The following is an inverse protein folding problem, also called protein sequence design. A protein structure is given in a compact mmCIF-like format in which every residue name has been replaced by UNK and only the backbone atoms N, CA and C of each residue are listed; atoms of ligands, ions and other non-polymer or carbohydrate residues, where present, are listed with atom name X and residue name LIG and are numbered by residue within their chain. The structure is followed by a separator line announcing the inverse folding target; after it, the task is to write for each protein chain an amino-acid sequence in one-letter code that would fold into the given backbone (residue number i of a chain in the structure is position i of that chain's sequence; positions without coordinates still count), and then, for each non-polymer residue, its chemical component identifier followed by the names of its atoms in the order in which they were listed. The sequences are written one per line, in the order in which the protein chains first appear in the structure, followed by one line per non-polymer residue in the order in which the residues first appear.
data_IF_192273329789
#
_entry.id   IF_192273329789
#
_cell.length_a   1.000
_cell.length_b   1.000
_cell.length_c   1.000
_cell.angle_alpha   90.00
_cell.angle_beta   90.00
_cell.angle_gamma   90.00
#
_symmetry.space_group_name_H-M   'P 1'
#
loop_
_entity.id
_entity.type
_entity.pdbx_description
1 polymer ?
#
# COMPACT_ATOMS: atom_id res chain seq x y z
N UNK A 1 28.66 11.15 -8.42
CA UNK A 1 27.36 10.39 -7.20
C UNK A 1 28.58 10.44 -6.34
N UNK A 2 27.42 10.58 -4.90
CA UNK A 2 27.83 11.44 -3.34
C UNK A 2 28.40 9.90 -2.35
N UNK A 3 29.37 8.97 -2.31
CA UNK A 3 29.73 8.09 -1.57
C UNK A 3 28.86 8.01 -0.29
N UNK A 4 28.91 8.91 0.31
CA UNK A 4 28.02 9.32 1.72
C UNK A 4 26.12 9.17 1.40
N UNK A 5 25.63 9.42 0.25
CA UNK A 5 24.34 9.37 -0.02
C UNK A 5 23.99 7.88 -0.33
N UNK A 6 24.76 7.23 -1.55
CA UNK A 6 25.08 5.69 -1.50
C UNK A 6 25.21 5.09 -0.13
N UNK A 7 25.96 5.36 0.56
CA UNK A 7 26.25 4.93 2.23
C UNK A 7 24.82 5.00 2.72
N UNK A 8 24.20 6.24 3.21
CA UNK A 8 23.12 6.36 3.65
C UNK A 8 22.08 4.99 3.47
N UNK A 9 21.73 5.44 1.61
CA UNK A 9 20.83 4.89 1.23
C UNK A 9 21.18 2.80 1.36
N UNK A 10 22.01 2.61 1.24
CA UNK A 10 21.84 0.90 1.84
C UNK A 10 21.58 0.84 2.81
N UNK A 11 22.06 1.70 4.22
CA UNK A 11 22.20 1.48 5.49
C UNK A 11 20.48 1.72 5.53
N UNK A 12 19.85 2.81 5.31
CA UNK A 12 18.46 3.10 5.54
C UNK A 12 17.45 1.86 4.58
N UNK A 13 17.62 1.22 3.40
CA UNK A 13 16.61 0.18 2.91
C UNK A 13 17.12 -1.01 4.19
N UNK A 14 18.34 -1.12 3.97
CA UNK A 14 18.73 -2.36 4.87
C UNK A 14 17.44 -2.61 6.40
N UNK A 15 17.80 -1.31 7.09
CA UNK A 15 17.09 -1.20 8.55
C UNK A 15 15.25 -0.98 7.96
N UNK A 16 15.48 -0.63 7.11
CA UNK A 16 13.60 -0.73 7.34
C UNK A 16 13.01 -1.95 6.23
N UNK A 17 13.98 -2.61 5.89
CA UNK A 17 13.50 -4.18 6.01
C UNK A 17 13.92 -4.95 6.57
N UNK A 18 14.28 -4.61 8.10
CA UNK A 18 14.73 -5.18 8.94
C UNK A 18 16.07 -6.81 8.53
N UNK A 19 17.21 -6.34 7.67
CA UNK A 19 17.89 -7.19 7.32
C UNK A 19 19.45 -6.81 7.93
N UNK A 20 19.60 -7.70 8.16
CA UNK A 20 21.37 -7.60 8.49
C UNK A 20 22.04 -7.69 7.66
N UNK A 21 23.98 -7.19 7.72
CA UNK A 21 24.44 -6.90 6.48
C UNK A 21 25.07 -7.95 5.98
N UNK A 22 24.94 -9.24 6.88
CA UNK A 22 24.93 -10.26 6.25
C UNK A 22 23.97 -11.06 5.60
N UNK A 23 23.12 -10.80 5.96
CA UNK A 23 21.64 -11.50 4.64
C UNK A 23 21.65 -10.41 3.64
N UNK A 24 21.94 -8.63 3.85
CA UNK A 24 22.03 -8.25 2.87
C UNK A 24 23.29 -8.32 1.49
N UNK A 25 24.02 -9.16 2.40
CA UNK A 25 25.36 -9.35 1.52
C UNK A 25 24.83 -10.26 0.59
N UNK A 26 24.33 -11.59 1.31
CA UNK A 26 23.77 -13.02 0.71
C UNK A 26 23.41 -12.94 -0.45
N UNK A 27 22.05 -11.51 0.11
CA UNK A 27 21.18 -11.45 -0.96
C UNK A 27 21.71 -11.33 -2.07
N UNK A 28 22.78 -10.40 -2.40
CA UNK A 28 23.41 -9.60 -3.71
C UNK A 28 25.19 -10.45 -4.03
N UNK A 29 25.02 -12.01 -3.73
CA UNK A 29 25.97 -12.56 -3.69
C UNK A 29 27.34 -11.72 -3.28
N UNK A 30 27.33 -10.83 -2.47
CA UNK A 30 28.77 -9.99 -2.08
C UNK A 30 29.06 -10.89 -0.62
N UNK A 31 30.39 -10.47 -0.02
CA UNK A 31 31.23 -10.05 1.02
C UNK A 31 29.86 -9.14 2.22
N UNK A 32 30.18 -10.18 3.46
CA UNK A 32 29.97 -9.10 4.49
C UNK A 32 30.75 -7.71 4.77
N UNK A 33 32.12 -8.16 4.61
CA UNK A 33 32.81 -6.68 4.17
C UNK A 33 32.66 -5.76 3.32
N UNK A 34 32.52 -6.14 2.11
CA UNK A 34 31.66 -5.20 1.27
C UNK A 34 30.97 -4.38 1.61
N UNK A 35 29.89 -4.91 2.46
CA UNK A 35 28.52 -3.80 2.49
C UNK A 35 28.40 -3.22 3.70
N UNK A 36 29.49 -3.76 4.43
CA UNK A 36 29.80 -2.88 5.88
C UNK A 36 30.85 -1.43 5.32
N UNK A 37 31.82 -1.98 4.38
CA UNK A 37 32.49 -0.97 3.55
C UNK A 37 31.39 0.07 2.45
N UNK A 38 30.33 -0.46 2.32
CA UNK A 38 29.21 0.29 1.15
C UNK A 38 28.73 1.03 2.33
N UNK A 39 28.32 0.59 3.67
CA UNK A 39 27.33 1.67 4.75
C UNK A 39 28.17 2.51 5.29
N UNK A 40 29.67 2.48 5.31
CA UNK A 40 30.44 3.34 5.84
C UNK A 40 31.03 4.26 4.97
N UNK A 41 30.82 4.44 3.68
CA UNK A 41 31.19 5.27 2.94
C UNK A 41 33.00 5.10 2.26
N UNK A 42 33.07 3.57 2.41
CA UNK A 42 34.47 3.60 2.14
C UNK A 42 34.53 3.18 0.70
N UNK A 43 33.62 2.33 -0.22
CA UNK A 43 33.60 2.33 -1.57
C UNK A 43 32.21 2.29 -1.79
N UNK A 44 31.67 2.32 -3.11
CA UNK A 44 30.33 1.88 -3.42
C UNK A 44 30.13 0.68 -4.42
N UNK A 45 28.76 0.57 -4.39
CA UNK A 45 28.78 -1.19 -4.93
C UNK A 45 28.90 -1.19 -6.45
N UNK A 46 29.35 -1.87 -6.98
CA UNK A 46 29.15 -1.70 -8.39
C UNK A 46 27.59 -1.56 -9.07
N UNK A 47 27.52 -0.66 -10.07
CA UNK A 47 26.06 0.47 -10.54
C UNK A 47 25.31 -1.33 -11.11
N UNK A 48 25.64 -2.23 -11.62
CA UNK A 48 24.33 -3.25 -11.68
C UNK A 48 23.69 -3.49 -10.45
N UNK A 49 24.52 -3.95 -8.83
CA UNK A 49 24.55 -4.37 -7.79
C UNK A 49 23.64 -3.09 -7.59
N UNK A 50 23.77 -1.97 -7.36
CA UNK A 50 22.84 -0.41 -7.16
C UNK A 50 21.60 -0.49 -7.90
N UNK A 51 21.47 -0.92 -9.30
CA UNK A 51 20.61 -0.73 -10.07
C UNK A 51 19.47 -1.89 -9.47
N UNK A 52 20.14 -3.16 -9.53
CA UNK A 52 18.80 -4.29 -8.62
C UNK A 52 18.65 -3.82 -7.19
N UNK A 53 19.03 -3.36 -6.60
CA UNK A 53 18.82 -3.35 -5.01
C UNK A 53 17.70 -1.57 -5.29
N UNK A 54 17.72 -0.97 -6.01
CA UNK A 54 16.24 -0.31 -6.52
C UNK A 54 15.19 -0.30 -7.49
N UNK A 55 15.88 -1.67 -8.29
CA UNK A 55 14.69 -2.70 -8.55
C UNK A 55 14.22 -3.18 -7.29
N UNK A 56 14.83 -3.49 -6.63
CA UNK A 56 14.45 -5.05 -5.49
C UNK A 56 13.74 -4.09 -4.75
N UNK A 57 13.99 -2.82 -3.86
CA UNK A 57 13.24 -1.71 -3.21
C UNK A 57 12.56 -0.71 -3.45
N UNK A 58 12.03 -1.09 -4.55
CA UNK A 58 11.21 -0.25 -5.59
C UNK A 58 11.93 1.68 -5.53
N UNK A 59 12.92 1.82 -5.33
CA UNK A 59 13.12 2.99 -5.12
C UNK A 59 13.92 3.47 -6.80
N UNK A 60 13.86 4.46 -7.12
CA UNK A 60 14.24 5.20 -8.28
C UNK A 60 15.49 5.57 -8.38
N UNK A 61 16.17 5.59 -8.89
CA UNK A 61 18.31 5.04 -9.49
C UNK A 61 18.28 6.63 -9.37
N UNK A 62 17.89 7.69 -10.08
CA UNK A 62 17.86 8.89 -10.06
C UNK A 62 17.78 9.48 -8.88
N UNK A 63 16.69 9.37 -7.98
CA UNK A 63 15.94 9.96 -6.66
C UNK A 63 17.99 9.24 -5.39
N UNK A 64 18.24 8.56 -5.66
CA UNK A 64 19.59 8.34 -5.70
C UNK A 64 20.63 9.22 -5.58
N UNK A 65 21.11 8.91 -7.05
CA UNK A 65 21.74 9.93 -7.36
C UNK A 65 21.70 11.69 -7.42
N UNK A 66 20.38 12.02 -7.13
CA UNK A 66 20.32 13.69 -7.14
C UNK A 66 20.05 14.01 -5.80
N UNK A 67 19.79 13.17 -4.62
CA UNK A 67 19.70 13.20 -3.75
C UNK A 67 18.34 13.72 -2.90
N UNK A 68 17.24 13.90 -3.57
CA UNK A 68 15.93 13.99 -3.66
C UNK A 68 15.60 12.98 -1.98
N UNK A 69 15.21 13.17 -1.20
CA UNK A 69 14.57 12.37 -0.56
C UNK A 69 12.82 11.97 -1.28
N UNK A 70 13.34 10.58 -1.47
CA UNK A 70 12.41 9.92 -1.83
C UNK A 70 11.02 10.31 -1.20
N UNK A 71 10.32 11.05 -1.64
CA UNK A 71 8.82 11.17 -1.19
C UNK A 71 8.36 9.72 -1.78
N UNK A 72 8.30 8.83 -0.67
CA UNK A 72 7.50 7.24 -1.23
C UNK A 72 6.34 7.74 -1.80
N UNK A 73 6.62 7.56 -3.22
CA UNK A 73 5.17 7.27 -3.87
C UNK A 73 4.84 6.03 -3.73
N UNK A 74 3.65 6.45 -2.77
CA UNK A 74 2.62 5.45 -2.63
C UNK A 74 1.55 4.98 -3.64
N UNK A 75 2.05 3.67 -4.31
CA UNK A 75 1.44 3.09 -4.58
C UNK A 75 -0.18 3.54 -5.13
N UNK A 76 -0.60 4.04 -6.11
CA UNK A 76 -2.27 4.64 -6.56
C UNK A 76 -3.04 3.50 -6.59
N UNK A 77 -2.22 2.41 -6.59
CA UNK A 77 -2.92 0.47 -6.54
C UNK A 77 -3.89 0.36 -5.58
N UNK A 78 -3.32 0.89 -4.55
CA UNK A 78 -3.71 0.73 -3.38
C UNK A 78 -4.70 1.53 -2.84
N UNK A 79 -4.77 2.68 -3.23
CA UNK A 79 -5.71 3.86 -3.18
C UNK A 79 -6.94 3.44 -3.59
N UNK A 80 -6.72 2.65 -4.74
CA UNK A 80 -8.36 2.08 -5.86
C UNK A 80 -8.57 0.94 -5.28
N UNK A 81 -8.10 0.07 -4.88
CA UNK A 81 -8.55 -1.21 -3.98
C UNK A 81 -9.14 -1.38 -3.08
N UNK A 82 -8.77 -0.42 -2.03
CA UNK A 82 -9.16 0.27 -0.79
C UNK A 82 -10.78 1.20 -0.89
N UNK A 83 -11.05 2.06 -2.39
CA UNK A 83 -12.11 2.89 -2.44
C UNK A 83 -12.84 2.00 -3.16
N UNK A 84 -12.88 1.21 -3.95
CA UNK A 84 -13.77 0.38 -4.22
C UNK A 84 -14.69 -0.84 -3.37
N UNK A 85 -13.86 -1.13 -2.33
CA UNK A 85 -14.08 -1.81 -1.08
C UNK A 85 -15.32 -1.23 -0.51
N UNK A 86 -14.98 0.11 0.13
CA UNK A 86 -15.51 1.07 1.05
C UNK A 86 -17.35 1.25 -0.18
N UNK A 87 -16.74 1.39 -1.22
CA UNK A 87 -18.27 2.03 -2.23
C UNK A 87 -19.32 0.78 -2.16
N UNK A 88 -18.56 -0.48 -2.29
CA UNK A 88 -19.21 -2.05 -2.73
C UNK A 88 -20.11 -1.91 -0.84
N UNK A 89 -19.39 -1.81 0.24
CA UNK A 89 -20.27 -1.69 1.33
C UNK A 89 -21.12 -0.58 1.67
N UNK A 90 -20.91 0.93 0.98
CA UNK A 90 -22.29 1.24 1.22
C UNK A 90 -23.32 1.31 -0.04
N UNK A 91 -22.98 0.96 -0.74
CA UNK A 91 -24.32 0.74 -1.43
C UNK A 91 -25.15 -0.41 -1.63
N UNK A 92 -24.27 -1.55 -0.33
CA UNK A 92 -24.73 -2.83 0.17
C UNK A 92 -25.59 -2.32 1.44
N UNK A 93 -25.38 -1.32 2.18
CA UNK A 93 -26.20 -0.72 3.24
C UNK A 93 -27.30 0.19 2.55
N UNK A 94 -27.02 0.98 1.94
CA UNK A 94 -28.02 1.48 0.77
C UNK A 94 -29.00 0.75 0.38
N UNK A 95 -28.43 -0.34 -0.15
CA UNK A 95 -29.63 -1.30 -0.88
C UNK A 95 -30.68 -2.04 0.44
N UNK A 96 -29.96 -2.47 1.91
CA UNK A 96 -30.40 -3.12 2.66
C UNK A 96 -31.06 -2.20 3.32
N UNK A 97 -31.70 -0.84 3.71
CA UNK A 97 -32.32 0.49 3.63
C UNK A 97 -33.22 0.90 2.78
N UNK A 98 -32.57 0.93 1.42
CA UNK A 98 -34.23 1.12 0.60
C UNK A 98 -35.19 0.26 0.65
N UNK A 99 -34.68 -1.35 0.83
CA UNK A 99 -35.66 -2.51 0.68
C UNK A 99 -36.42 -2.59 2.01
N UNK A 100 -36.18 -2.06 2.93
CA UNK A 100 -36.55 -1.46 4.76
C UNK A 100 -37.79 -0.99 4.23
N UNK A 101 -37.44 0.53 3.93
CA UNK A 101 -38.66 1.35 3.52
C UNK A 101 -39.69 1.06 2.62
N UNK A 102 -39.13 0.30 1.25
CA UNK A 102 -40.77 -0.63 0.75
C UNK A 102 -41.31 -1.12 1.84
N UNK A 103 -41.31 -2.19 2.18
CA UNK A 103 -42.04 -3.43 3.49
C UNK A 103 -42.42 -2.33 4.03
N UNK A 104 -42.36 -1.43 4.64
CA UNK A 104 -43.33 -1.08 5.72
C UNK A 104 -44.00 -0.08 5.12
N UNK A 105 -43.83 0.56 4.08
CA UNK A 105 -45.11 0.66 3.04
C UNK A 105 -46.17 0.32 2.41
N UNK A 106 -45.59 -1.56 1.87
CA UNK A 106 -46.29 -2.54 1.53
C UNK A 106 -47.12 -2.94 2.76
N UNK A 107 -47.00 -3.49 4.30
CA UNK A 107 -47.45 -3.60 5.29
C UNK A 107 -48.67 -2.68 5.57
N UNK A 108 -48.60 -1.46 5.80
CA UNK A 108 -49.26 -0.21 5.96
C UNK A 108 -50.16 -0.38 4.72
N UNK A 109 -50.48 -0.75 3.84
CA UNK A 109 -51.40 -1.02 2.12
C UNK A 109 -52.31 -1.75 2.65
N UNK A 110 -52.12 -2.98 3.19
CA UNK A 110 -52.35 -4.35 3.67
C UNK A 110 -52.99 -4.14 4.44
N UNK A 111 -52.92 -3.39 5.63
CA UNK A 111 -53.44 -2.98 6.90
C UNK A 111 -54.75 -2.14 6.54
N UNK A 112 -54.41 -1.11 5.77
CA UNK A 112 -55.60 -0.58 4.84
C UNK A 112 -57.06 -1.41 4.39
N UNK A 113 -56.71 -1.78 3.65
CA UNK A 113 -57.59 -2.85 3.02
C UNK A 113 -57.82 -3.73 3.82
N UNK A 114 -57.52 -4.25 4.99
CA UNK A 114 -58.42 -4.62 5.80
C UNK A 114 -59.32 -4.11 6.53
N UNK A 115 -59.31 -2.63 6.79
CA UNK A 115 -59.93 -2.14 7.71
C UNK A 115 -61.30 -1.51 6.90
N UNK A 116 -61.04 -1.36 5.49
CA UNK A 116 -62.50 -1.46 4.73
C UNK A 116 -63.46 -2.75 4.93
N UNK A 117 -62.67 -3.44 4.56
CA UNK A 117 -63.85 -4.73 4.58
C UNK A 117 -64.48 -5.31 5.69
N UNK A 118 -64.10 -4.53 7.12
CA UNK A 118 -64.88 -4.81 8.52
C UNK A 118 -66.31 -3.98 8.92
N UNK A 119 -66.44 -2.93 7.86
CA UNK A 119 -67.24 -1.83 7.77
C UNK A 119 -68.85 -2.41 6.99
N UNK A 120 -68.95 -3.40 6.46
CA UNK A 120 -69.74 -3.92 5.56
C UNK A 120 -71.21 -5.12 6.71
N UNK A 121 -71.08 -5.17 7.69
CA UNK A 121 -71.53 -5.53 8.48
C UNK A 121 -72.58 -4.99 9.62
#
# INVERSE_FOLDING_TARGET
MNQEKVAEFIRKIRKEHHLTQAELASKYGVTYQAVSKWENGKNIPDISILKQMCEDFQVDLNDLLEGSTAKKKISKKWLIGGGILVFIVLLSVFMVFFFKKDQEAFQFKTLSSNCDNFNLY
#
